data_IF_523250060145
#
_entry.id   IF_523250060145
#
_cell.length_a   1.000
_cell.length_b   1.000
_cell.length_c   1.000
_cell.angle_alpha   90.00
_cell.angle_beta   90.00
_cell.angle_gamma   90.00
#
_symmetry.space_group_name_H-M   'P 1'
#
loop_
_entity.id
_entity.type
_entity.pdbx_description
1 polymer ?
#
# COMPACT_ATOMS: atom_id res chain seq x y z
N UNK A 1 -4.02 23.17 -9.49
CA UNK A 1 -4.44 22.33 -10.56
C UNK A 1 -4.84 21.12 -9.03
N UNK A 2 -6.36 21.04 -8.82
CA UNK A 2 -6.43 19.95 -7.73
C UNK A 2 -6.50 18.66 -8.78
N UNK A 3 -5.79 17.70 -8.04
CA UNK A 3 -5.46 16.25 -8.54
C UNK A 3 -7.38 15.78 -8.45
N UNK A 4 -7.68 15.71 -9.73
CA UNK A 4 -8.87 15.16 -9.50
C UNK A 4 -9.45 13.96 -9.21
N UNK A 5 -8.15 12.73 -9.12
CA UNK A 5 -8.31 11.21 -7.89
C UNK A 5 -8.78 11.32 -6.68
N UNK A 6 -8.89 12.36 -6.34
CA UNK A 6 -8.46 13.00 -5.04
C UNK A 6 -10.17 13.65 -4.64
N UNK A 7 -11.25 13.41 -5.29
CA UNK A 7 -12.17 13.97 -5.18
C UNK A 7 -13.28 13.22 -5.08
N UNK A 8 -13.27 11.93 -5.14
CA UNK A 8 -13.73 10.34 -4.94
C UNK A 8 -13.77 10.47 -3.13
N UNK A 9 -15.03 9.83 -2.64
CA UNK A 9 -14.77 9.53 -1.04
C UNK A 9 -14.15 7.82 -1.70
N UNK A 10 -13.30 7.28 -0.34
CA UNK A 10 -12.63 6.05 -0.81
C UNK A 10 -11.37 5.85 -1.15
N UNK A 11 -11.04 7.12 -1.30
CA UNK A 11 -9.79 6.99 -2.50
C UNK A 11 -8.61 7.12 -1.66
N UNK A 12 -7.85 6.04 -1.77
CA UNK A 12 -6.39 5.51 -0.28
C UNK A 12 -5.05 6.39 -0.98
N UNK A 13 -4.10 6.90 0.08
CA UNK A 13 -3.40 7.61 -0.06
C UNK A 13 -2.05 6.93 0.93
N UNK A 14 -1.03 7.61 0.64
CA UNK A 14 0.24 7.21 1.48
C UNK A 14 -0.06 8.53 2.07
N UNK A 15 0.29 7.93 3.93
CA UNK A 15 1.02 8.90 4.59
C UNK A 15 2.57 8.59 5.17
N UNK A 16 3.44 9.18 5.47
CA UNK A 16 4.11 9.28 6.23
C UNK A 16 4.03 8.46 7.36
N UNK A 17 5.10 7.67 7.92
CA UNK A 17 4.87 6.34 9.34
C UNK A 17 6.36 6.09 10.03
N UNK A 18 6.66 6.69 10.86
CA UNK A 18 8.02 5.96 11.78
C UNK A 18 8.28 5.15 11.79
N UNK A 19 7.46 3.90 11.51
CA UNK A 19 7.71 2.64 11.86
C UNK A 19 7.94 1.74 10.11
N UNK A 20 6.99 2.05 9.94
CA UNK A 20 7.34 1.06 8.61
C UNK A 20 7.52 2.06 7.06
N UNK A 21 7.89 3.40 7.02
CA UNK A 21 8.34 4.45 6.43
C UNK A 21 6.53 5.25 5.72
N UNK A 22 5.86 4.52 4.99
CA UNK A 22 4.85 4.88 4.54
C UNK A 22 3.63 3.75 5.16
N UNK A 23 2.64 4.38 5.45
CA UNK A 23 1.17 3.60 6.12
C UNK A 23 -0.27 3.85 4.91
N UNK A 24 -0.92 3.18 4.42
CA UNK A 24 -2.48 3.62 3.75
C UNK A 24 -3.09 4.13 4.56
N UNK A 25 -4.23 4.81 4.19
CA UNK A 25 -4.83 5.73 5.16
C UNK A 25 -6.15 6.30 4.16
N UNK A 26 -7.05 5.65 3.84
CA UNK A 26 -8.51 6.35 2.82
C UNK A 26 -9.09 7.47 3.56
N UNK A 27 -9.39 8.06 1.72
CA UNK A 27 -10.36 9.13 2.34
C UNK A 27 -11.87 8.87 3.03
N UNK A 28 -12.49 9.34 4.23
CA UNK A 28 -13.64 9.62 4.75
C UNK A 28 -14.56 10.53 4.28
N UNK A 29 -13.93 11.59 3.40
CA UNK A 29 -14.94 12.70 2.68
C UNK A 29 -14.05 13.35 1.94
N UNK A 30 -14.88 13.88 0.80
CA UNK A 30 -14.45 14.33 -0.55
C UNK A 30 -13.58 15.62 -0.25
N UNK A 31 -12.21 15.89 -0.94
CA UNK A 31 -11.52 16.93 -0.48
C UNK A 31 -12.08 18.17 -1.34
N UNK A 32 -12.32 19.35 -0.59
CA UNK A 32 -12.39 20.64 -1.48
C UNK A 32 -10.62 21.32 -1.78
N UNK A 33 -10.82 22.14 -3.32
CA UNK A 33 -9.60 22.97 -2.99
C UNK A 33 -9.66 23.97 -1.89
N UNK A 34 -8.74 24.43 -0.83
CA UNK A 34 -8.29 24.96 0.00
C UNK A 34 -8.89 24.63 1.30
N UNK A 35 -9.32 23.44 1.56
CA UNK A 35 -9.34 22.79 2.98
C UNK A 35 -8.05 22.64 3.32
N UNK A 36 -7.78 22.98 4.69
CA UNK A 36 -6.19 22.66 5.33
C UNK A 36 -6.08 21.32 5.92
N UNK A 37 -6.77 20.36 5.76
CA UNK A 37 -6.33 19.46 6.32
C UNK A 37 -7.48 17.92 5.20
N UNK A 38 -6.86 16.92 5.34
CA UNK A 38 -7.64 15.64 5.07
C UNK A 38 -8.19 15.24 6.06
N UNK A 39 -9.14 14.24 6.22
CA UNK A 39 -10.06 13.37 7.02
C UNK A 39 -9.95 11.81 6.64
N UNK A 40 -9.04 11.13 6.86
CA UNK A 40 -7.97 9.83 6.83
C UNK A 40 -8.73 9.01 8.02
N UNK A 41 -9.26 7.67 7.21
CA UNK A 41 -9.08 6.28 8.73
C UNK A 41 -8.16 5.97 8.22
N UNK A 42 -7.30 5.43 8.64
CA UNK A 42 -5.88 4.28 8.16
C UNK A 42 -6.48 3.16 8.36
N UNK A 43 -5.52 2.31 7.36
CA UNK A 43 -6.19 0.80 6.68
C UNK A 43 -5.65 -0.14 7.71
N UNK A 44 -5.21 0.19 8.83
CA UNK A 44 -4.88 -0.57 10.35
C UNK A 44 -5.17 -1.84 9.56
N UNK A 45 -4.62 -3.13 9.34
CA UNK A 45 -4.20 -4.39 9.19
C UNK A 45 -5.29 -4.77 9.89
N UNK A 46 -6.54 -5.10 9.93
CA UNK A 46 -7.67 -5.78 11.29
C UNK A 46 -7.42 -4.96 12.46
N UNK A 47 -8.16 -4.79 12.84
CA UNK A 47 -8.36 -3.80 14.06
C UNK A 47 -9.01 -5.49 15.04
N UNK A 48 -8.05 -6.53 15.26
CA UNK A 48 -8.16 -6.55 16.81
C UNK A 48 -7.69 -6.06 17.56
N UNK A 49 -8.29 -5.24 17.67
CA UNK A 49 -9.21 -4.35 19.30
C UNK A 49 -9.56 -6.08 19.81
N UNK A 50 -8.80 -6.51 20.64
CA UNK A 50 -9.60 -7.70 21.31
C UNK A 50 -10.75 -6.89 22.08
N UNK A 51 -12.05 -7.63 22.44
CA UNK A 51 -13.27 -7.08 23.03
C UNK A 51 -13.38 -6.28 24.17
N UNK A 52 -11.85 -6.82 25.20
CA UNK A 52 -11.11 -6.67 26.33
C UNK A 52 -10.13 -5.39 26.20
N UNK A 53 -9.89 -4.88 25.14
CA UNK A 53 -9.03 -3.28 25.26
C UNK A 53 -10.15 -2.59 24.53
N UNK A 54 -11.14 -2.72 23.74
CA UNK A 54 -12.33 -1.92 24.00
C UNK A 54 -13.24 -1.54 25.29
N UNK A 55 -13.61 -2.10 26.18
CA UNK A 55 -14.37 -2.12 27.62
C UNK A 55 -13.39 -1.56 28.17
N UNK A 56 -11.80 -1.75 28.80
CA UNK A 56 -11.15 -0.79 29.22
C UNK A 56 -10.85 0.42 28.71
N UNK A 57 -11.33 1.11 28.01
CA UNK A 57 -11.04 2.36 27.17
C UNK A 57 -12.20 3.11 27.53
N UNK A 58 -13.15 2.77 27.37
CA UNK A 58 -14.76 3.24 28.02
C UNK A 58 -14.71 4.01 29.23
N UNK A 59 -14.23 3.73 30.17
CA UNK A 59 -14.19 4.58 31.48
C UNK A 59 -12.90 6.02 31.15
N UNK A 60 -12.46 5.74 29.81
CA UNK A 60 -11.61 7.34 29.16
C UNK A 60 -12.05 7.77 28.42
N UNK A 61 -13.35 7.79 28.26
CA UNK A 61 -14.33 8.67 26.80
C UNK A 61 -14.94 9.75 27.58
N UNK A 62 -14.65 10.82 26.61
CA UNK A 62 -15.56 12.27 26.87
C UNK A 62 -16.96 11.66 27.76
N UNK A 63 -17.49 12.24 28.94
CA UNK A 63 -18.83 12.26 29.39
C UNK A 63 -19.87 12.26 28.88
N UNK A 64 -19.95 13.17 27.46
CA UNK A 64 -20.89 13.35 26.66
C UNK A 64 -21.39 12.16 25.33
N UNK A 65 -20.06 10.86 25.55
CA UNK A 65 -19.98 9.60 24.78
C UNK A 65 -20.57 8.35 25.37
N UNK A 66 -20.37 8.60 26.68
CA UNK A 66 -21.06 7.37 27.80
C UNK A 66 -22.12 7.47 27.84
N UNK A 67 -22.66 8.69 27.88
CA UNK A 67 -24.44 8.80 27.95
C UNK A 67 -24.82 7.92 26.56
N UNK A 68 -24.47 7.96 25.35
CA UNK A 68 -25.08 7.31 24.59
C UNK A 68 -25.10 6.04 24.40
N UNK A 69 -24.03 5.39 24.58
CA UNK A 69 -23.86 3.81 24.68
C UNK A 69 -24.42 3.14 25.08
N UNK A 70 -24.90 3.91 26.40
CA UNK A 70 -26.52 3.06 27.74
C UNK A 70 -28.02 2.89 26.72
N UNK A 71 -27.68 4.09 26.15
CA UNK A 71 -29.18 4.64 25.24
C UNK A 71 -29.62 3.07 24.38
N UNK A 72 -28.48 2.75 23.46
CA UNK A 72 -28.66 1.79 22.86
C UNK A 72 -27.94 0.61 22.95
N UNK A 73 -28.98 -0.10 23.02
CA UNK A 73 -29.11 -1.67 22.78
C UNK A 73 -28.51 -2.66 21.69
N UNK A 74 -28.39 -1.38 20.34
CA UNK A 74 -27.88 -2.11 18.87
C UNK A 74 -26.10 -2.26 18.73
N UNK A 75 -26.14 -3.46 18.79
CA UNK A 75 -24.86 -3.37 17.77
C UNK A 75 -24.12 -2.27 16.71
N UNK A 76 -25.07 -1.80 15.82
CA UNK A 76 -25.07 -1.00 15.39
C UNK A 76 -24.47 0.72 15.48
N UNK A 77 -24.75 1.21 17.36
CA UNK A 77 -24.04 2.17 17.46
C UNK A 77 -22.79 2.37 17.82
N UNK A 78 -22.75 0.65 18.56
CA UNK A 78 -20.74 0.19 18.80
C UNK A 78 -20.33 0.75 17.70
N UNK A 79 -20.57 -0.25 16.66
CA UNK A 79 -19.76 0.29 15.66
C UNK A 79 -19.68 1.60 14.81
N UNK A 80 -20.60 2.65 14.47
CA UNK A 80 -20.48 3.55 14.82
C UNK A 80 -19.72 4.74 15.37
N UNK A 81 -19.45 4.46 16.70
CA UNK A 81 -18.64 5.00 17.71
C UNK A 81 -17.26 4.93 17.59
N UNK A 82 -17.06 3.74 17.27
CA UNK A 82 -16.10 3.18 16.71
C UNK A 82 -15.11 3.47 15.69
N UNK A 83 -16.20 3.60 14.58
CA UNK A 83 -15.88 4.73 12.95
C UNK A 83 -15.57 6.26 13.03
N UNK A 84 -16.14 6.27 14.80
CA UNK A 84 -15.44 7.98 14.84
C UNK A 84 -14.20 8.07 15.37
N UNK A 85 -13.59 7.21 15.43
CA UNK A 85 -12.65 7.36 16.91
C UNK A 85 -11.32 7.01 15.91
N UNK A 86 -11.31 6.21 15.05
CA UNK A 86 -10.29 6.50 13.89
C UNK A 86 -9.92 7.35 13.13
N UNK A 87 -10.78 8.23 13.24
CA UNK A 87 -10.72 8.92 11.90
C UNK A 87 -9.91 10.63 12.60
N UNK A 88 -8.37 10.31 11.31
CA UNK A 88 -7.51 11.66 11.71
C UNK A 88 -7.72 12.44 10.62
N UNK A 89 -7.58 13.77 11.51
CA UNK A 89 -7.44 14.99 10.12
C UNK A 89 -5.58 15.00 10.22
N UNK A 90 -5.46 14.67 8.68
CA UNK A 90 -3.99 14.92 7.89
C UNK A 90 -3.46 16.34 7.91
N UNK A 91 -3.33 17.17 8.42
CA UNK A 91 -2.83 18.48 7.56
C UNK A 91 -2.36 18.69 6.48
N UNK A 92 -2.92 19.27 4.99
CA UNK A 92 -2.26 19.72 3.82
C UNK A 92 -1.44 20.76 4.26
N UNK A 93 -0.22 21.23 3.63
CA UNK A 93 0.42 22.03 3.60
C UNK A 93 -0.10 22.94 2.69
N UNK A 94 -0.58 24.48 2.66
CA UNK A 94 -2.00 24.66 1.94
C UNK A 94 -0.58 25.53 1.08
N UNK A 95 0.52 26.03 1.95
CA UNK A 95 1.87 27.04 0.95
C UNK A 95 2.35 26.34 -0.07
N UNK A 96 2.73 25.15 -0.17
CA UNK A 96 3.64 23.44 -0.91
C UNK A 96 2.15 23.36 -1.45
N UNK A 97 1.14 22.90 -1.47
CA UNK A 97 -0.03 22.12 -1.85
C UNK A 97 0.30 20.72 -2.37
N UNK A 98 1.17 20.05 -1.49
CA UNK A 98 1.46 18.66 -1.11
C UNK A 98 0.64 18.17 -0.81
N UNK A 99 -0.27 17.31 -1.60
CA UNK A 99 -1.15 16.14 -1.20
C UNK A 99 -0.40 15.15 -1.15
N UNK A 100 -0.61 14.10 -0.09
CA UNK A 100 -0.31 13.16 -0.25
C UNK A 100 -0.53 11.97 -1.43
N UNK A 101 0.58 10.90 -1.42
CA UNK A 101 0.37 10.09 -3.20
C UNK A 101 -0.50 9.38 -3.00
N UNK A 102 -1.25 8.99 -3.91
CA UNK A 102 -1.92 8.16 -4.26
C UNK A 102 -1.60 6.73 -3.87
N UNK A 103 -2.61 5.88 -3.78
CA UNK A 103 -2.67 4.43 -3.91
C UNK A 103 -2.92 4.27 -4.94
N UNK A 104 -1.96 3.21 -5.30
CA UNK A 104 -2.73 2.35 -6.77
C UNK A 104 -3.69 1.36 -6.52
N UNK A 105 -4.29 0.70 -7.27
CA UNK A 105 -5.48 0.34 -6.91
C UNK A 105 -5.06 -1.52 -7.02
N UNK A 106 -6.00 -2.30 -6.20
CA UNK A 106 -5.30 -3.39 -6.01
C UNK A 106 -4.89 -4.34 -6.77
N UNK A 107 -5.37 -4.56 -7.87
CA UNK A 107 -5.46 -5.00 -9.19
C UNK A 107 -4.02 -5.13 -9.82
N UNK A 108 -3.08 -3.88 -9.48
CA UNK A 108 -1.80 -3.39 -9.61
C UNK A 108 -0.99 -4.19 -9.41
N UNK A 109 -0.98 -4.18 -7.67
CA UNK A 109 -0.46 -4.97 -6.87
C UNK A 109 0.59 -6.17 -7.10
N UNK A 110 1.69 -6.41 -6.94
CA UNK A 110 1.90 -7.60 -7.72
C UNK A 110 2.72 -7.41 -8.93
N UNK A 111 2.83 -6.59 -9.80
CA UNK A 111 2.91 -6.60 -10.81
C UNK A 111 4.48 -7.35 -11.12
N UNK A 112 4.75 -8.02 -12.43
CA UNK A 112 6.21 -7.71 -12.62
C UNK A 112 6.95 -6.92 -13.04
N UNK A 113 6.55 -6.03 -13.80
CA UNK A 113 7.34 -4.65 -14.10
C UNK A 113 7.07 -3.15 -13.49
N UNK A 114 7.49 -2.69 -12.81
CA UNK A 114 6.82 -1.52 -11.88
C UNK A 114 6.60 -0.74 -12.82
N UNK A 115 6.88 -0.31 -14.03
CA UNK A 115 6.19 0.47 -14.82
C UNK A 115 4.86 0.12 -15.51
N UNK A 116 3.90 -1.06 -14.51
CA UNK A 116 2.75 -1.10 -14.90
C UNK A 116 2.00 -0.27 -13.84
N UNK A 117 2.75 0.39 -12.93
CA UNK A 117 1.58 0.77 -11.90
C UNK A 117 0.89 2.35 -12.78
N UNK A 118 -0.23 2.50 -12.37
CA UNK A 118 -0.95 3.66 -12.80
C UNK A 118 0.04 5.09 -11.60
N UNK A 119 0.03 4.91 -10.45
CA UNK A 119 0.99 6.01 -9.74
C UNK A 119 2.27 5.77 -9.14
N UNK A 120 3.36 5.99 -10.18
CA UNK A 120 5.03 5.65 -10.00
C UNK A 120 5.51 6.78 -8.87
N UNK A 121 5.93 6.24 -7.68
CA UNK A 121 6.54 7.03 -7.10
C UNK A 121 6.96 6.20 -5.79
N UNK A 122 7.58 6.86 -4.72
CA UNK A 122 8.50 6.03 -3.68
C UNK A 122 7.19 5.55 -2.98
N UNK A 123 6.41 5.50 -2.18
CA UNK A 123 5.39 4.10 -1.71
C UNK A 123 4.86 3.14 -2.26
N UNK A 124 4.60 3.46 -3.87
CA UNK A 124 4.09 2.50 -4.99
C UNK A 124 4.95 1.44 -5.06
N UNK A 125 6.49 1.94 -5.21
CA UNK A 125 7.63 1.03 -5.34
C UNK A 125 7.80 0.12 -4.40
N UNK A 126 8.14 0.83 -2.90
CA UNK A 126 8.01 -0.14 -1.80
C UNK A 126 7.00 -1.07 -1.52
N UNK A 127 5.66 -0.89 -1.75
CA UNK A 127 4.82 -1.45 -1.07
C UNK A 127 4.76 -2.60 -2.42
N UNK A 128 4.80 -2.07 -3.55
CA UNK A 128 4.57 -3.15 -4.48
C UNK A 128 5.97 -4.61 -4.29
N UNK A 129 7.13 -3.98 -4.17
CA UNK A 129 8.58 -4.67 -3.55
C UNK A 129 7.91 -5.55 -2.37
N UNK A 130 7.56 -4.81 -1.45
CA UNK A 130 7.11 -5.76 0.18
C UNK A 130 5.95 -6.98 -0.40
N UNK A 131 5.38 -6.56 -0.86
CA UNK A 131 4.70 -7.76 -1.18
C UNK A 131 4.81 -8.51 -2.06
N UNK A 132 5.65 -8.42 -3.25
CA UNK A 132 6.25 -9.29 -4.72
C UNK A 132 7.06 -10.03 -3.09
N UNK A 133 7.81 -9.57 -2.44
CA UNK A 133 8.92 -10.44 -1.30
C UNK A 133 8.36 -11.04 -0.55
N UNK A 134 7.63 -11.06 0.07
CA UNK A 134 6.83 -10.65 2.14
C UNK A 134 5.90 -12.34 1.32
N UNK A 135 4.93 -11.72 0.57
CA UNK A 135 4.05 -12.35 0.29
C UNK A 135 3.79 -13.76 -0.81
N UNK A 136 4.95 -13.30 -1.60
CA UNK A 136 5.09 -13.94 -3.25
C UNK A 136 6.40 -15.06 -3.68
N UNK A 137 6.95 -14.47 -2.46
CA UNK A 137 8.57 -15.10 -2.12
C UNK A 137 9.54 -14.63 -3.64
N UNK A 138 8.90 -13.71 -4.36
CA UNK A 138 9.24 -13.30 -5.76
C UNK A 138 10.48 -11.97 -5.27
N UNK A 139 12.02 -12.49 -5.71
CA UNK A 139 13.37 -11.67 -5.11
C UNK A 139 13.71 -10.78 -6.21
N UNK A 140 13.07 -11.33 -7.70
CA UNK A 140 13.35 -10.45 -8.65
C UNK A 140 12.09 -9.89 -9.05
N UNK A 141 12.08 -8.13 -9.61
CA UNK A 141 11.09 -7.14 -9.94
C UNK A 141 11.73 -6.75 -11.51
N UNK A 142 11.10 -5.86 -12.76
CA UNK A 142 11.58 -5.15 -13.43
C UNK A 142 10.90 -4.16 -13.11
N UNK A 143 11.70 -2.93 -13.28
CA UNK A 143 11.65 -1.44 -13.38
C UNK A 143 12.25 -1.08 -14.41
N UNK A 144 11.27 -1.51 -15.43
CA UNK A 144 11.42 -1.34 -17.36
C UNK A 144 13.07 -1.79 -17.46
N UNK A 145 13.94 -1.06 -17.55
CA UNK A 145 15.38 -1.95 -18.80
C UNK A 145 16.28 -2.13 -17.48
N UNK A 146 15.90 -1.53 -15.95
CA UNK A 146 16.93 -2.40 -14.30
C UNK A 146 16.27 -3.38 -13.67
N UNK A 147 16.63 -4.62 -13.81
CA UNK A 147 16.39 -5.52 -12.48
C UNK A 147 16.27 -5.21 -11.44
N UNK A 148 15.38 -5.44 -10.32
CA UNK A 148 15.56 -5.15 -8.70
C UNK A 148 15.85 -6.55 -8.48
N UNK A 149 16.56 -6.99 -7.49
CA UNK A 149 17.16 -8.42 -6.37
C UNK A 149 17.23 -8.28 -5.38
N UNK A 150 16.20 -8.41 -4.87
CA UNK A 150 15.92 -8.33 -3.27
C UNK A 150 16.96 -10.07 -3.06
N UNK A 151 17.36 -9.64 -1.79
CA UNK A 151 18.46 -10.86 -1.11
C UNK A 151 17.32 -11.44 -0.07
N UNK A 152 17.05 -12.68 -0.30
CA UNK A 152 16.35 -13.74 0.29
C UNK A 152 17.11 -14.35 1.55
N UNK A 153 18.46 -14.12 1.63
CA UNK A 153 19.27 -14.67 2.63
C UNK A 153 18.80 -16.11 2.79
N UNK A 154 18.40 -17.01 1.86
CA UNK A 154 18.19 -18.34 1.60
C UNK A 154 18.37 -18.96 0.44
N UNK A 155 18.66 -20.01 -0.02
CA UNK A 155 19.11 -20.84 -1.15
C UNK A 155 17.36 -21.06 -1.64
N UNK A 156 17.41 -20.49 -2.86
CA UNK A 156 15.96 -21.03 -3.78
C UNK A 156 16.52 -21.53 -4.89
N UNK A 157 15.13 -22.72 -5.07
CA UNK A 157 15.36 -23.79 -6.28
C UNK A 157 15.33 -23.20 -7.57
N UNK A 158 15.97 -21.65 -7.66
CA UNK A 158 15.30 -20.95 -9.42
C UNK A 158 16.54 -20.87 -9.98
N UNK A 159 17.69 -22.05 -9.91
CA UNK A 159 18.63 -21.49 -10.40
C UNK A 159 19.26 -22.93 -10.97
N UNK A 160 18.63 -23.65 -11.19
CA UNK A 160 18.50 -25.23 -11.69
C UNK A 160 18.71 -25.13 -13.62
N UNK A 161 19.45 -26.17 -13.72
CA UNK A 161 19.18 -26.08 -15.35
C UNK A 161 18.27 -26.09 -15.96
N UNK A 162 16.85 -26.86 -15.56
CA UNK A 162 15.81 -26.72 -16.00
C UNK A 162 15.33 -24.78 -16.42
N UNK A 163 15.69 -24.68 -15.31
CA UNK A 163 15.16 -23.05 -15.28
C UNK A 163 16.20 -22.43 -16.55
N UNK A 164 17.56 -22.23 -16.46
CA UNK A 164 18.45 -21.83 -17.78
C UNK A 164 18.00 -22.17 -18.79
N UNK A 165 17.57 -23.41 -19.15
CA UNK A 165 16.63 -23.64 -20.38
C UNK A 165 15.81 -22.72 -20.68
N UNK A 166 14.57 -22.83 -19.66
CA UNK A 166 13.45 -22.13 -19.73
C UNK A 166 13.75 -21.01 -20.16
N UNK A 167 14.67 -20.18 -19.66
CA UNK A 167 15.10 -18.60 -20.56
C UNK A 167 15.38 -18.40 -21.42
N UNK A 168 16.73 -19.41 -22.07
CA UNK A 168 17.45 -20.06 -23.27
C UNK A 168 16.35 -19.23 -24.11
N UNK A 169 16.65 -18.82 -25.04
CA UNK A 169 15.86 -17.69 -26.35
C UNK A 169 14.47 -17.14 -26.53
N UNK A 170 14.35 -17.09 -24.89
CA UNK A 170 12.71 -15.92 -24.28
C UNK A 170 13.09 -14.64 -24.41
N UNK A 171 12.64 -13.71 -25.27
CA UNK A 171 12.30 -12.23 -24.94
C UNK A 171 12.35 -12.22 -23.49
N UNK A 172 12.98 -10.80 -23.42
CA UNK A 172 12.74 -9.95 -21.72
C UNK A 172 10.92 -9.57 -22.01
N UNK A 173 10.28 -9.98 -20.39
CA UNK A 173 9.08 -9.94 -20.57
C UNK A 173 8.15 -10.79 -20.60
N UNK A 174 8.52 -11.84 -21.56
CA UNK A 174 7.80 -12.94 -21.94
C UNK A 174 7.91 -14.16 -20.60
N UNK A 175 9.32 -14.02 -19.70
CA UNK A 175 9.01 -14.78 -18.83
C UNK A 175 9.16 -13.74 -17.63
N UNK A 176 8.78 -14.47 -16.28
CA UNK A 176 9.12 -13.61 -14.85
C UNK A 176 10.12 -13.38 -15.10
N UNK A 177 10.25 -12.25 -14.21
CA UNK A 177 11.65 -11.13 -13.72
C UNK A 177 12.86 -12.18 -13.25
N UNK A 178 14.10 -12.20 -13.72
CA UNK A 178 14.92 -13.29 -13.49
C UNK A 178 16.53 -12.73 -13.77
N UNK A 179 17.61 -12.95 -13.39
CA UNK A 179 18.76 -12.74 -13.78
C UNK A 179 19.37 -13.68 -15.22
N UNK A 180 18.92 -14.60 -15.38
CA UNK A 180 18.51 -15.53 -16.39
C UNK A 180 17.92 -14.65 -17.90
N UNK A 181 17.29 -13.81 -17.51
CA UNK A 181 16.53 -13.22 -18.60
C UNK A 181 17.36 -11.91 -19.03
N UNK A 182 18.03 -11.37 -18.13
CA UNK A 182 19.13 -10.27 -18.43
C UNK A 182 20.65 -10.73 -18.88
N UNK A 183 20.44 -11.77 -18.72
CA UNK A 183 21.96 -12.87 -19.43
C UNK A 183 21.43 -13.05 -20.61
N UNK A 184 20.66 -13.47 -20.99
CA UNK A 184 20.04 -14.32 -22.13
C UNK A 184 19.32 -12.79 -23.11
N UNK A 185 19.24 -11.68 -22.25
CA UNK A 185 18.79 -10.35 -23.60
C UNK A 185 20.18 -9.50 -23.68
N UNK A 186 21.25 -9.83 -23.05
CA UNK A 186 22.58 -9.12 -23.23
C UNK A 186 23.01 -10.48 -24.58
N UNK A 187 23.18 -11.43 -24.33
CA UNK A 187 23.64 -12.43 -25.69
C UNK A 187 22.85 -12.68 -26.27
N UNK A 188 21.77 -12.15 -26.57
CA UNK A 188 20.83 -11.86 -28.23
C UNK A 188 21.46 -10.75 -28.88
N UNK A 189 21.51 -9.55 -27.50
CA UNK A 189 22.74 -8.39 -28.13
C UNK A 189 24.04 -8.29 -29.10
N UNK A 190 24.60 -9.29 -28.29
CA UNK A 190 25.95 -9.37 -28.94
C UNK A 190 26.07 -10.32 -30.20
N UNK A 191 24.93 -10.80 -30.77
CA UNK A 191 25.08 -11.67 -32.28
C UNK A 191 24.47 -10.92 -33.01
#
# INVERSE_FOLDING_TARGET
MVNPDLTSPYTRVWIPDPDEVWRSAELTKDYKEGEKSLQLKLEDETGVFERGVILGMLPFLPQDVEMWAEVSSDSQFHLQLLLQLEIREYPVDAQNNQLPFLRNPDILVGENDLTALSYLHEPAVLHNLKVRFLESNHIYTYCGIVLVAINPYEQLPIYGQDVIYAYSGQNMGDMDPHIFAVAEEAYKQMA
#
